data_IF_011742128334
#
_entry.id   IF_011742128334
#
_cell.length_a   1.000
_cell.length_b   1.000
_cell.length_c   1.000
_cell.angle_alpha   90.00
_cell.angle_beta   90.00
_cell.angle_gamma   90.00
#
_symmetry.space_group_name_H-M   'P 1'
#
loop_
_entity.id
_entity.type
_entity.pdbx_description
1 polymer ?
#
# COMPACT_ATOMS: atom_id res chain seq x y z
N UNK A 1 -27.63 22.31 1.47
CA UNK A 1 -28.92 22.03 0.57
C UNK A 1 -28.85 23.06 -0.83
N UNK A 2 -28.22 24.21 -1.23
CA UNK A 2 -28.11 24.34 -2.80
C UNK A 2 -27.98 23.67 -3.84
N UNK A 3 -26.95 22.68 -3.86
CA UNK A 3 -26.58 21.99 -4.38
C UNK A 3 -27.37 21.06 -5.12
N UNK A 4 -27.79 20.15 -4.00
CA UNK A 4 -29.27 19.34 -3.75
C UNK A 4 -30.76 19.53 -4.63
N UNK A 5 -30.75 21.19 -4.53
CA UNK A 5 -31.61 21.74 -5.62
C UNK A 5 -31.40 21.96 -6.83
N UNK A 6 -29.94 22.59 -7.29
CA UNK A 6 -29.42 22.88 -8.57
C UNK A 6 -29.09 21.08 -9.18
N UNK A 7 -28.98 20.64 -8.49
CA UNK A 7 -28.68 19.15 -9.77
C UNK A 7 -29.53 18.14 -9.41
N UNK A 8 -30.83 17.92 -9.01
CA UNK A 8 -31.31 17.49 -8.73
C UNK A 8 -31.36 16.01 -8.05
N UNK A 9 -30.38 15.75 -7.28
CA UNK A 9 -30.04 14.70 -6.78
C UNK A 9 -30.53 13.19 -6.24
N UNK A 10 -31.79 13.83 -5.85
CA UNK A 10 -32.34 13.24 -4.60
C UNK A 10 -33.23 12.08 -5.41
N UNK A 11 -33.38 11.37 -6.49
CA UNK A 11 -33.71 10.08 -6.74
C UNK A 11 -33.35 10.03 -8.18
N UNK A 12 -32.62 10.31 -8.56
CA UNK A 12 -31.80 9.93 -10.31
C UNK A 12 -30.98 8.76 -9.68
N UNK A 13 -31.29 7.53 -10.50
CA UNK A 13 -29.87 6.40 -10.49
C UNK A 13 -28.51 7.19 -10.51
N UNK A 14 -27.42 6.55 -9.56
CA UNK A 14 -26.31 6.94 -10.23
C UNK A 14 -25.94 6.36 -10.99
N UNK A 15 -25.26 6.91 -12.31
CA UNK A 15 -25.00 6.55 -13.02
C UNK A 15 -24.02 5.37 -13.46
N UNK A 16 -24.31 4.47 -14.26
CA UNK A 16 -23.79 3.62 -14.15
C UNK A 16 -22.43 3.24 -15.17
N UNK A 17 -21.28 4.21 -14.39
CA UNK A 17 -20.45 4.05 -15.43
C UNK A 17 -19.07 3.45 -14.79
N UNK A 18 -18.43 3.13 -16.51
CA UNK A 18 -17.49 1.56 -16.16
C UNK A 18 -16.26 2.30 -15.32
N UNK A 19 -15.48 1.19 -14.38
CA UNK A 19 -15.07 1.87 -13.34
C UNK A 19 -13.51 2.69 -14.32
N UNK A 20 -12.97 3.78 -13.49
CA UNK A 20 -11.70 3.95 -14.12
C UNK A 20 -10.62 4.77 -12.97
N UNK A 21 -9.70 4.56 -13.02
CA UNK A 21 -8.88 4.70 -12.50
C UNK A 21 -8.50 5.67 -11.75
N UNK A 22 -8.02 6.44 -10.77
CA UNK A 22 -7.97 7.11 -10.00
C UNK A 22 -7.44 8.43 -11.02
N UNK A 23 -7.56 9.90 -10.79
CA UNK A 23 -6.60 10.62 -11.62
C UNK A 23 -5.17 10.35 -11.33
N UNK A 24 -4.29 11.00 -12.11
CA UNK A 24 -2.66 10.94 -12.07
C UNK A 24 -2.36 9.00 -11.61
N UNK A 25 -3.08 8.29 -11.72
CA UNK A 25 -2.68 6.81 -11.64
C UNK A 25 -2.11 6.81 -12.84
N UNK A 26 -0.91 6.42 -13.47
CA UNK A 26 -0.22 6.18 -14.22
C UNK A 26 0.71 4.32 -14.51
N UNK A 27 0.78 3.63 -15.65
CA UNK A 27 1.61 2.68 -16.24
C UNK A 27 1.00 1.48 -16.21
N UNK A 28 1.80 0.59 -16.94
CA UNK A 28 1.29 -0.87 -17.61
C UNK A 28 0.68 -2.07 -16.48
N UNK A 29 1.20 -1.61 -14.79
CA UNK A 29 0.93 -2.33 -14.16
C UNK A 29 -0.14 -1.54 -12.91
N UNK A 30 -0.62 -1.34 -12.21
CA UNK A 30 -1.45 -0.76 -11.03
C UNK A 30 -2.10 -1.50 -10.53
N UNK A 31 -1.44 -1.43 -9.00
CA UNK A 31 -1.91 -2.17 -7.69
C UNK A 31 -2.72 -0.95 -7.07
N UNK A 32 -3.75 -1.53 -6.73
CA UNK A 32 -4.61 -1.71 -5.91
C UNK A 32 -3.98 -1.91 -4.51
N UNK A 33 -3.43 -0.74 -3.25
CA UNK A 33 -2.99 -0.88 -2.25
C UNK A 33 -4.26 -1.32 -1.44
N UNK A 34 -3.80 -1.92 -0.26
CA UNK A 34 -4.24 -2.11 1.53
C UNK A 34 -3.49 -1.76 2.26
N UNK A 35 -3.60 -1.13 3.16
CA UNK A 35 -3.07 -1.21 4.27
C UNK A 35 -3.49 -1.16 5.67
N UNK A 36 -2.81 -1.61 6.68
CA UNK A 36 -3.58 -1.56 8.12
C UNK A 36 -2.34 -1.66 9.15
N UNK A 37 -2.61 -1.41 10.26
CA UNK A 37 -1.97 -1.85 11.68
C UNK A 37 -2.39 -3.54 11.84
N UNK A 38 -1.87 -4.15 11.85
CA UNK A 38 -1.13 -5.60 12.53
C UNK A 38 -1.09 -5.57 14.03
N UNK A 39 -2.01 -6.82 14.68
CA UNK A 39 -1.97 -6.92 16.22
C UNK A 39 -0.34 -7.26 16.12
N UNK A 40 0.07 -6.57 17.65
CA UNK A 40 1.28 -6.75 18.46
C UNK A 40 1.58 -7.84 18.74
N UNK A 41 0.85 -8.55 18.77
CA UNK A 41 0.91 -10.10 19.33
C UNK A 41 -0.42 -10.66 19.92
N UNK A 42 -0.82 -11.95 20.10
CA UNK A 42 -1.95 -12.52 20.71
C UNK A 42 -2.75 -12.41 22.11
N UNK A 43 -3.65 -11.87 22.00
CA UNK A 43 -4.55 -10.85 22.97
C UNK A 43 -4.31 -9.52 22.61
N UNK A 44 -3.49 -8.91 22.18
CA UNK A 44 -3.33 -7.23 22.25
C UNK A 44 -4.26 -6.79 20.95
N UNK A 45 -4.89 -5.49 21.25
CA UNK A 45 -5.59 -4.88 20.93
C UNK A 45 -4.91 -3.57 20.13
N UNK A 46 -3.66 -3.37 20.02
CA UNK A 46 -3.61 -2.27 19.77
C UNK A 46 -2.95 -2.06 18.31
N UNK A 47 -3.22 -3.09 17.59
CA UNK A 47 -3.45 -3.23 16.08
C UNK A 47 -4.84 -2.13 15.96
N UNK A 48 -5.62 -2.03 16.41
CA UNK A 48 -6.98 -0.96 16.76
C UNK A 48 -6.50 0.11 16.78
N UNK A 49 -7.24 1.14 15.77
CA UNK A 49 -6.84 2.46 15.82
C UNK A 49 -6.96 2.95 17.14
N UNK A 50 -7.32 2.63 18.01
CA UNK A 50 -7.98 3.34 18.62
C UNK A 50 -7.90 2.15 20.20
N UNK A 51 -7.74 2.72 21.45
CA UNK A 51 -7.66 2.01 22.46
C UNK A 51 -8.70 2.81 24.31
N UNK A 52 -9.42 3.23 23.77
CA UNK A 52 -10.41 4.40 24.54
C UNK A 52 -11.78 4.20 24.36
N UNK A 53 -12.44 5.71 25.20
CA UNK A 53 -13.52 5.46 25.59
C UNK A 53 -14.85 5.88 24.01
N UNK A 54 -15.34 4.78 23.95
CA UNK A 54 -16.10 4.41 23.18
C UNK A 54 -17.17 5.57 22.61
N UNK A 55 -17.40 5.86 21.56
CA UNK A 55 -18.50 6.56 21.05
C UNK A 55 -19.00 6.07 19.46
N UNK A 56 -19.92 6.24 19.34
CA UNK A 56 -20.46 4.84 17.88
C UNK A 56 -19.78 5.55 16.63
N UNK A 57 -18.93 6.58 16.60
CA UNK A 57 -18.46 7.18 15.33
C UNK A 57 -17.09 6.35 14.94
N UNK A 58 -16.13 6.17 16.16
CA UNK A 58 -14.93 5.07 16.46
C UNK A 58 -15.03 3.60 15.56
N UNK A 59 -15.86 2.95 16.36
CA UNK A 59 -16.70 1.79 15.65
C UNK A 59 -16.03 1.20 14.51
N UNK A 60 -16.32 2.21 13.28
CA UNK A 60 -16.39 2.17 11.96
C UNK A 60 -14.90 1.90 11.41
N UNK A 61 -14.35 2.88 12.06
CA UNK A 61 -12.57 2.97 11.60
C UNK A 61 -11.38 1.87 12.53
N UNK A 62 -12.24 0.96 13.30
CA UNK A 62 -11.24 -0.16 14.22
C UNK A 62 -10.67 -0.70 13.64
N UNK A 63 -11.53 -1.51 12.53
CA UNK A 63 -10.57 -2.30 11.26
C UNK A 63 -10.61 -1.94 9.89
N UNK A 64 -10.87 -0.43 9.87
CA UNK A 64 -10.82 0.13 8.72
C UNK A 64 -9.19 -0.10 7.50
N UNK A 65 -9.77 -0.96 6.63
CA UNK A 65 -8.26 -0.90 5.41
C UNK A 65 -8.20 0.76 4.95
N UNK A 66 -7.10 1.42 5.15
CA UNK A 66 -7.04 2.69 3.97
C UNK A 66 -6.70 1.80 2.45
N UNK A 67 -7.55 2.43 1.71
CA UNK A 67 -6.85 1.86 0.34
C UNK A 67 -6.28 3.24 -0.74
N UNK A 68 -4.98 2.59 -1.03
CA UNK A 68 -4.34 3.70 -2.01
C UNK A 68 -4.39 2.63 -3.14
N UNK A 69 -3.89 3.63 -4.33
CA UNK A 69 -3.20 3.22 -5.99
C UNK A 69 -2.08 3.49 -6.19
N UNK A 70 -1.02 2.99 -7.01
CA UNK A 70 0.26 3.21 -7.56
C UNK A 70 -0.04 2.32 -8.75
N UNK A 71 0.87 3.19 -9.95
CA UNK A 71 0.97 2.54 -11.37
C UNK A 71 2.52 2.64 -11.55
N UNK A 72 2.94 1.66 -12.01
CA UNK A 72 4.42 1.67 -12.27
C UNK A 72 4.46 1.28 -13.50
N UNK A 73 6.12 1.56 -14.17
CA UNK A 73 6.03 1.90 -15.60
C UNK A 73 5.83 0.61 -16.56
N UNK A 74 6.65 -0.66 -16.07
CA UNK A 74 7.02 -1.69 -16.89
C UNK A 74 6.39 -3.02 -16.65
N UNK A 75 5.84 -3.67 -17.27
CA UNK A 75 5.81 -5.65 -16.44
C UNK A 75 7.01 -6.14 -16.73
N UNK A 76 7.81 -5.73 -17.70
CA UNK A 76 8.87 -6.46 -17.18
C UNK A 76 10.35 -6.31 -16.30
N UNK A 77 9.81 -5.74 -15.88
CA UNK A 77 10.75 -4.84 -14.30
C UNK A 77 10.43 -5.84 -13.14
N UNK A 78 9.61 -6.37 -13.38
CA UNK A 78 8.53 -7.54 -12.50
C UNK A 78 8.77 -9.26 -13.31
N UNK A 79 9.27 -9.04 -14.66
CA UNK A 79 9.50 -10.79 -14.88
C UNK A 79 10.40 -10.71 -15.29
N UNK A 80 11.69 -12.56 -14.55
CA UNK A 80 12.79 -12.48 -14.37
C UNK A 80 13.14 -13.09 -16.19
N UNK A 81 14.40 -12.45 -16.31
CA UNK A 81 14.64 -13.19 -18.15
C UNK A 81 15.46 -14.58 -17.67
N UNK A 82 15.93 -14.73 -17.11
CA UNK A 82 16.18 -16.09 -17.06
C UNK A 82 15.73 -16.85 -15.08
N UNK A 83 16.50 -18.09 -14.66
CA UNK A 83 16.41 -18.71 -13.76
C UNK A 83 16.91 -18.45 -12.47
N UNK A 84 17.72 -17.73 -12.63
CA UNK A 84 18.36 -16.94 -11.20
C UNK A 84 17.38 -16.09 -10.68
N UNK A 85 18.02 -15.27 -9.48
CA UNK A 85 17.90 -14.69 -9.02
C UNK A 85 18.02 -13.17 -9.68
N UNK A 86 17.21 -11.95 -9.49
CA UNK A 86 17.33 -10.85 -10.56
C UNK A 86 16.64 -10.29 -9.76
N UNK A 87 17.27 -8.66 -10.10
CA UNK A 87 16.85 -7.12 -9.08
C UNK A 87 15.49 -6.92 -10.30
N UNK A 88 14.44 -6.44 -9.09
CA UNK A 88 13.92 -5.47 -9.63
C UNK A 88 14.68 -3.73 -9.59
N UNK A 89 14.23 -2.95 -10.81
CA UNK A 89 14.69 -2.18 -10.87
C UNK A 89 14.59 -1.22 -9.62
N UNK A 90 15.75 -0.52 -8.83
CA UNK A 90 15.58 0.09 -7.85
C UNK A 90 14.77 1.29 -7.67
N UNK A 91 15.08 2.02 -9.00
CA UNK A 91 13.85 3.13 -9.29
C UNK A 91 12.25 2.81 -9.31
N UNK A 92 12.10 1.40 -9.11
CA UNK A 92 10.13 1.17 -9.71
C UNK A 92 9.89 0.93 -7.99
N UNK A 93 11.28 0.25 -7.19
CA UNK A 93 10.70 -0.36 -5.77
C UNK A 93 10.85 1.23 -5.22
N UNK A 94 11.78 2.03 -5.24
CA UNK A 94 11.93 3.76 -4.55
C UNK A 94 10.57 3.97 -4.34
N UNK A 95 10.12 4.25 -6.35
CA UNK A 95 8.42 4.50 -6.56
C UNK A 95 7.19 4.28 -5.58
N UNK A 96 7.38 2.74 -5.33
CA UNK A 96 6.35 1.78 -4.77
C UNK A 96 6.44 1.94 -3.20
N UNK A 97 7.88 2.47 -2.55
CA UNK A 97 7.98 3.07 -1.34
C UNK A 97 7.65 4.13 -0.79
N UNK A 98 8.06 4.83 -1.62
CA UNK A 98 7.24 6.53 -1.88
C UNK A 98 6.16 6.96 -1.89
N UNK A 99 5.50 6.27 -2.25
CA UNK A 99 3.81 6.45 -2.77
C UNK A 99 3.00 5.94 -1.98
N UNK A 100 3.44 4.26 -1.45
CA UNK A 100 2.41 3.58 -0.82
C UNK A 100 2.15 2.76 0.25
N UNK A 101 3.98 2.45 0.26
CA UNK A 101 4.38 2.15 1.67
C UNK A 101 4.30 3.00 2.96
N UNK A 102 3.21 3.72 3.34
CA UNK A 102 2.77 5.14 3.95
C UNK A 102 2.14 4.59 4.75
N UNK A 103 2.25 4.80 6.33
CA UNK A 103 0.65 4.49 7.64
C UNK A 103 0.13 5.46 6.84
N UNK A 104 -0.50 5.38 5.76
CA UNK A 104 -1.76 6.49 5.18
C UNK A 104 -2.59 6.88 6.25
N UNK A 105 -3.63 7.80 6.07
CA UNK A 105 -4.98 7.72 6.64
C UNK A 105 -5.58 8.49 5.89
N UNK A 106 -6.51 7.55 4.75
CA UNK A 106 -7.39 8.44 3.77
C UNK A 106 -6.61 9.36 2.99
N UNK A 107 -6.03 9.38 2.73
CA UNK A 107 -5.00 9.72 1.72
C UNK A 107 -3.98 11.10 2.56
N UNK A 108 -4.10 11.43 3.95
CA UNK A 108 -3.36 12.85 4.58
C UNK A 108 -1.93 12.42 4.82
N UNK A 109 -1.50 11.34 4.70
CA UNK A 109 -0.37 11.22 5.20
C UNK A 109 0.87 11.59 4.01
N UNK A 110 2.14 12.47 3.91
CA UNK A 110 2.92 12.50 3.15
C UNK A 110 3.24 11.70 2.84
N UNK A 111 3.66 11.67 1.54
CA UNK A 111 4.49 10.70 0.93
C UNK A 111 6.06 10.47 1.56
N UNK A 112 6.71 9.47 1.31
CA UNK A 112 8.81 9.89 1.53
C UNK A 112 9.02 10.62 0.77
N UNK A 113 9.81 11.52 0.93
CA UNK A 113 10.99 12.24 -0.12
C UNK A 113 11.85 11.38 -0.33
N UNK A 114 12.83 11.30 -1.83
CA UNK A 114 13.64 10.54 -2.09
C UNK A 114 14.96 10.28 -1.48
N UNK A 115 15.26 10.96 -0.23
CA UNK A 115 16.48 10.77 0.62
C UNK A 115 15.64 9.98 1.77
N UNK A 116 14.34 9.86 1.73
CA UNK A 116 14.15 9.27 3.08
C UNK A 116 13.92 7.67 3.01
N UNK A 117 13.89 7.45 1.07
CA UNK A 117 14.22 5.71 1.37
C UNK A 117 15.94 5.63 1.31
N UNK A 118 15.72 4.66 2.72
CA UNK A 118 17.67 4.12 2.69
C UNK A 118 17.40 2.94 2.35
N UNK A 119 17.10 1.73 2.45
CA UNK A 119 17.01 0.77 1.39
C UNK A 119 15.35 0.55 0.36
N UNK A 120 15.91 -0.11 -0.76
CA UNK A 120 14.92 -0.11 -1.78
C UNK A 120 15.36 -1.54 -2.57
N UNK A 121 15.18 -2.52 -1.79
CA UNK A 121 15.63 -3.86 -2.25
C UNK A 121 14.38 -5.16 -2.73
N UNK A 122 14.31 -5.23 -4.46
CA UNK A 122 13.46 -6.21 -4.53
C UNK A 122 13.65 -7.39 -5.41
N UNK A 123 14.07 -8.72 -5.35
CA UNK A 123 13.96 -9.80 -5.88
C UNK A 123 13.40 -10.06 -6.46
N UNK A 124 13.07 -10.40 -7.83
CA UNK A 124 12.60 -11.92 -8.41
C UNK A 124 13.34 -12.78 -8.96
N UNK A 125 12.47 -14.14 -8.94
CA UNK A 125 13.19 -15.74 -9.10
C UNK A 125 11.84 -16.40 -9.77
N UNK A 126 12.11 -17.00 -10.89
CA UNK A 126 11.22 -17.48 -11.61
C UNK A 126 11.15 -19.24 -10.74
N UNK A 127 10.10 -19.68 -10.43
CA UNK A 127 10.00 -20.89 -9.69
C UNK A 127 8.77 -22.19 -10.10
N UNK A 128 9.22 -22.62 -11.25
CA UNK A 128 7.96 -23.25 -12.40
C UNK A 128 7.30 -22.45 -13.31
N UNK A 129 6.03 -22.29 -12.66
CA UNK A 129 4.69 -21.45 -13.50
C UNK A 129 4.60 -20.40 -12.72
N UNK A 130 5.10 -20.10 -11.29
CA UNK A 130 5.61 -18.60 -10.66
C UNK A 130 6.55 -17.87 -10.84
N UNK A 131 6.47 -16.81 -10.19
CA UNK A 131 7.76 -15.53 -10.07
C UNK A 131 7.61 -15.36 -8.63
N UNK A 132 8.61 -15.63 -7.86
CA UNK A 132 8.37 -15.46 -6.20
C UNK A 132 9.07 -13.96 -5.98
N UNK A 133 9.01 -13.25 -5.34
CA UNK A 133 9.31 -12.11 -5.36
C UNK A 133 9.52 -11.69 -3.80
N UNK A 134 11.22 -11.31 -3.36
CA UNK A 134 11.39 -11.23 -1.76
C UNK A 134 12.60 -9.73 -1.79
N UNK A 135 12.29 -9.34 -1.00
CA UNK A 135 12.79 -7.63 -0.95
C UNK A 135 12.51 -6.72 1.02
N UNK A 136 13.38 -5.92 0.79
CA UNK A 136 12.86 -4.79 2.26
C UNK A 136 12.91 -3.36 1.72
N UNK A 137 12.72 -2.61 2.39
CA UNK A 137 12.39 -1.50 2.82
C UNK A 137 12.93 -1.14 3.42
N UNK A 138 13.10 0.30 3.58
CA UNK A 138 13.70 1.07 5.05
C UNK A 138 13.21 2.94 4.46
N UNK A 139 12.32 3.14 5.20
CA UNK A 139 11.99 4.75 4.74
C UNK A 139 12.35 5.52 6.46
N UNK A 140 12.91 6.51 6.52
CA UNK A 140 13.24 7.53 7.86
C UNK A 140 13.42 8.77 7.22
N UNK A 141 12.47 10.05 7.88
CA UNK A 141 12.26 11.20 7.86
C UNK A 141 13.11 11.86 9.02
N UNK A 142 13.11 11.07 9.96
CA UNK A 142 14.00 11.46 11.24
C UNK A 142 12.62 11.69 12.73
N UNK A 143 11.50 11.94 11.85
CA UNK A 143 10.09 11.79 12.33
C UNK A 143 9.68 11.04 12.69
N UNK A 144 9.20 9.89 11.87
CA UNK A 144 8.86 8.43 11.35
C UNK A 144 9.84 7.73 10.53
N UNK A 145 9.59 6.56 10.71
CA UNK A 145 9.87 5.37 10.13
C UNK A 145 9.11 3.56 9.74
N UNK A 146 9.34 3.58 8.70
CA UNK A 146 8.70 1.96 8.17
C UNK A 146 9.59 1.36 7.36
N UNK A 147 10.06 -0.19 8.52
CA UNK A 147 10.87 -1.45 7.71
C UNK A 147 10.28 -2.14 7.93
N UNK A 148 10.46 -2.57 6.25
CA UNK A 148 9.31 -3.57 6.09
C UNK A 148 10.16 -4.61 4.62
N UNK A 149 9.96 -5.93 5.22
CA UNK A 149 10.71 -6.94 4.53
C UNK A 149 9.35 -7.53 3.34
N UNK A 150 9.44 -7.54 1.98
CA UNK A 150 8.59 -7.75 1.19
C UNK A 150 8.43 -9.13 0.70
N UNK A 151 7.51 -10.13 0.02
CA UNK A 151 7.49 -11.20 0.19
C UNK A 151 6.15 -10.72 -1.18
N UNK A 152 6.03 -11.62 -2.18
CA UNK A 152 5.30 -11.84 -3.40
C UNK A 152 5.39 -13.18 -4.42
N UNK A 153 4.22 -12.93 -5.30
CA UNK A 153 4.06 -14.40 -5.75
C UNK A 153 3.43 -13.39 -7.78
N UNK A 154 3.63 -13.87 -8.39
CA UNK A 154 3.16 -13.57 -9.67
C UNK A 154 3.06 -14.37 -10.57
N UNK A 155 2.04 -14.33 -11.36
CA UNK A 155 1.95 -15.65 -12.78
C UNK A 155 1.93 -14.82 -14.15
N UNK A 156 3.01 -14.91 -15.19
CA UNK A 156 3.27 -14.29 -16.24
C UNK A 156 3.25 -15.45 -17.48
N UNK A 157 1.99 -15.09 -17.88
CA UNK A 157 1.53 -16.28 -19.33
C UNK A 157 2.82 -15.63 -20.60
N UNK A 158 3.64 -14.85 -20.61
CA UNK A 158 4.02 -14.78 -22.26
C UNK A 158 3.62 -13.21 -22.14
N UNK A 159 2.83 -12.86 -21.84
CA UNK A 159 2.17 -11.53 -22.83
C UNK A 159 1.88 -10.36 -21.06
N UNK A 160 0.81 -10.97 -20.25
CA UNK A 160 0.30 -10.35 -19.47
C UNK A 160 0.67 -11.14 -18.06
N UNK A 161 0.65 -10.18 -16.93
CA UNK A 161 0.29 -11.03 -15.26
C UNK A 161 -1.36 -11.69 -15.51
N UNK A 162 -1.30 -12.88 -14.90
CA UNK A 162 -2.77 -13.15 -14.57
C UNK A 162 -2.63 -13.27 -13.03
N UNK A 163 -1.70 -12.87 -12.15
CA UNK A 163 -1.76 -12.08 -10.77
C UNK A 163 -0.16 -11.68 -10.83
N UNK A 164 -0.49 -10.69 -9.35
CA UNK A 164 1.26 -9.97 -8.95
C UNK A 164 0.36 -9.21 -8.09
N UNK A 165 0.87 -9.90 -6.88
CA UNK A 165 0.23 -9.84 -5.24
C UNK A 165 1.96 -9.38 -4.73
N UNK A 166 2.18 -8.54 -4.05
CA UNK A 166 2.88 -8.30 -2.86
C UNK A 166 2.20 -8.14 -1.74
N UNK A 167 2.98 -8.35 -0.61
CA UNK A 167 2.90 -7.87 1.10
C UNK A 167 4.16 -7.42 1.61
N UNK A 168 4.26 -6.18 1.87
CA UNK A 168 5.19 -5.41 2.86
C UNK A 168 4.60 -5.52 4.04
N UNK A 169 5.63 -6.16 5.30
CA UNK A 169 5.14 -5.99 6.25
C UNK A 169 6.38 -5.76 7.74
N UNK A 170 6.30 -5.41 8.63
CA UNK A 170 6.88 -4.77 9.55
C UNK A 170 6.81 -3.72 10.47
N UNK A 171 7.82 -3.12 11.17
CA UNK A 171 7.53 -2.01 11.65
C UNK A 171 7.33 -0.95 11.35
N UNK A 172 6.12 -0.30 11.54
CA UNK A 172 6.50 0.86 11.46
C UNK A 172 6.65 2.11 12.93
N UNK A 173 6.61 3.13 12.97
CA UNK A 173 6.81 4.33 14.23
C UNK A 173 6.65 5.33 13.87
N UNK A 174 6.55 6.41 14.77
CA UNK A 174 6.57 7.57 14.63
C UNK A 174 5.11 8.14 14.07
N UNK A 175 4.72 9.44 13.89
CA UNK A 175 3.16 10.07 13.11
C UNK A 175 3.67 11.13 12.18
N UNK A 176 2.25 10.77 11.35
CA UNK A 176 1.78 11.79 10.56
C UNK A 176 0.97 13.13 11.19
N UNK A 177 0.29 14.07 10.90
CA UNK A 177 0.04 15.12 11.39
C UNK A 177 -1.85 14.52 11.58
N UNK A 178 -2.70 13.42 10.52
CA UNK A 178 -3.58 13.37 10.76
C UNK A 178 -3.71 11.76 11.32
N UNK A 179 -2.74 10.67 11.68
CA UNK A 179 -2.40 9.34 11.62
C UNK A 179 -2.80 9.24 13.16
N UNK A 180 -3.29 10.29 13.95
CA UNK A 180 -3.95 10.24 15.59
C UNK A 180 -2.89 9.54 16.17
N UNK A 181 -1.76 8.80 16.23
CA UNK A 181 -0.11 8.20 16.92
C UNK A 181 0.42 9.64 18.38
N UNK A 182 -0.13 10.05 18.39
CA UNK A 182 0.14 11.06 19.62
C UNK A 182 0.69 10.14 20.53
N UNK A 183 -0.10 9.44 20.69
CA UNK A 183 0.12 8.50 22.30
C UNK A 183 0.34 7.12 21.99
N UNK A 184 0.82 7.23 20.53
CA UNK A 184 1.37 5.28 19.92
C UNK A 184 2.49 5.50 19.09
N UNK A 185 3.30 6.13 19.60
CA UNK A 185 5.08 6.96 18.61
C UNK A 185 5.72 5.77 18.64
N UNK A 186 5.85 4.52 19.45
CA UNK A 186 6.97 3.25 19.22
C UNK A 186 6.59 2.34 18.15
N UNK A 187 7.37 1.63 18.06
CA UNK A 187 7.40 0.07 17.03
C UNK A 187 6.19 -0.28 16.93
N UNK A 188 5.26 -0.56 16.07
CA UNK A 188 4.27 -1.18 15.77
C UNK A 188 4.18 -1.72 14.65
N UNK A 189 3.97 -3.18 14.09
CA UNK A 189 3.83 -3.62 12.94
C UNK A 189 2.53 -2.90 12.01
N UNK A 190 2.87 -2.88 10.42
CA UNK A 190 2.08 -2.77 9.71
C UNK A 190 2.12 -3.51 8.21
N UNK A 191 1.09 -4.03 7.67
CA UNK A 191 0.96 -4.68 6.73
C UNK A 191 0.21 -3.97 5.40
N UNK A 192 0.70 -3.73 4.29
CA UNK A 192 0.50 -3.43 3.16
C UNK A 192 0.57 -4.40 2.28
N UNK A 193 -0.84 -4.73 1.44
CA UNK A 193 -0.71 -5.42 0.31
C UNK A 193 -0.50 -4.84 -1.08
N UNK A 194 -0.18 -4.90 -2.09
CA UNK A 194 0.12 -4.94 -3.44
C UNK A 194 -0.64 -5.78 -4.05
N UNK A 195 -1.79 -5.48 -4.57
CA UNK A 195 -2.65 -6.70 -5.86
C UNK A 195 -2.75 -6.24 -7.30
N UNK A 196 -2.18 -6.72 -8.14
CA UNK A 196 -2.60 -6.00 -9.40
C UNK A 196 -4.35 -6.01 -10.12
N UNK A 197 -4.89 -4.23 -10.27
CA UNK A 197 -5.49 -4.39 -10.80
C UNK A 197 -5.92 -4.63 -12.30
N UNK A 198 -7.50 -5.15 -12.49
CA UNK A 198 -7.61 -5.61 -14.04
C UNK A 198 -8.80 -4.87 -14.14
#
# INVERSE_FOLDING_TARGET
>A
ETLRREKNYANQPVPEVPFRLPPGIEGELVFRVNLRDLPRGEGDRSGARFDGVYNHFSEFVRWAWNENWVGVGTAADFVPLGRGVEAVPEATVRHIAREVLVDNVRGQAPTWEAEDVKEAVLTKQRKGDVIEYRGRVRMDDGSRKYEAAIYGQGVWDGKAFRSLDLVAVGPRSGMARFNQRANDLGPAPMGVTLSLHR
#
